data_IF_854919030797
#
_entry.id   IF_854919030797
#
_cell.length_a   1.000
_cell.length_b   1.000
_cell.length_c   1.000
_cell.angle_alpha   90.00
_cell.angle_beta   90.00
_cell.angle_gamma   90.00
#
_symmetry.space_group_name_H-M   'P 1'
#
loop_
_entity.id
_entity.type
_entity.pdbx_description
1 polymer ?
#
# COMPACT_ATOMS: atom_id res chain seq x y z
N UNK A 1 7.16 32.11 -7.26
CA UNK A 1 7.20 30.67 -6.70
C UNK A 1 8.16 30.51 -6.00
N UNK A 2 7.67 29.66 -4.68
CA UNK A 2 8.54 29.45 -3.46
C UNK A 2 9.48 28.24 -4.44
N UNK A 3 10.80 28.00 -4.17
CA UNK A 3 11.68 26.89 -4.26
C UNK A 3 11.43 25.75 -3.71
N UNK A 4 11.72 24.57 -4.83
CA UNK A 4 11.15 23.52 -3.95
C UNK A 4 12.80 22.96 -2.84
N UNK A 5 13.80 23.28 -3.27
CA UNK A 5 15.23 23.48 -2.80
C UNK A 5 15.00 24.95 -1.88
N UNK A 6 14.39 24.73 -0.71
CA UNK A 6 14.44 25.47 0.64
C UNK A 6 15.72 25.68 1.81
N UNK A 7 16.56 24.61 1.48
CA UNK A 7 17.80 24.26 2.51
C UNK A 7 17.37 23.81 3.45
N UNK A 8 16.16 24.28 3.89
CA UNK A 8 15.66 24.05 5.58
C UNK A 8 16.12 22.68 6.49
N UNK A 9 16.25 21.69 4.93
CA UNK A 9 16.24 20.46 5.90
C UNK A 9 17.74 19.63 5.76
N UNK A 10 18.50 20.66 5.47
CA UNK A 10 20.09 20.08 4.88
C UNK A 10 20.89 19.32 6.46
N UNK A 11 20.09 19.82 7.66
CA UNK A 11 20.61 19.49 8.85
C UNK A 11 19.71 18.73 9.32
N UNK A 12 19.60 18.06 8.61
CA UNK A 12 18.79 16.58 8.92
C UNK A 12 17.36 16.66 9.94
N UNK A 13 16.49 17.91 9.62
CA UNK A 13 15.58 18.49 10.49
C UNK A 13 14.33 18.83 9.51
N UNK A 14 13.00 17.99 9.51
CA UNK A 14 11.96 18.40 8.65
C UNK A 14 11.18 19.19 9.65
N UNK A 15 9.87 19.62 9.14
CA UNK A 15 8.72 20.08 9.56
C UNK A 15 6.96 19.26 9.19
N UNK A 16 7.26 18.94 10.78
CA UNK A 16 5.80 18.15 10.45
C UNK A 16 4.51 19.42 9.62
N UNK A 17 3.12 18.60 9.27
CA UNK A 17 1.92 19.63 9.45
C UNK A 17 2.15 20.03 10.89
N UNK A 18 1.27 21.33 10.64
CA UNK A 18 1.58 22.76 11.96
C UNK A 18 2.82 22.83 12.12
N UNK A 19 3.98 22.81 11.24
CA UNK A 19 4.81 23.40 11.60
C UNK A 19 6.07 23.27 12.59
N UNK A 20 5.89 21.92 13.63
CA UNK A 20 6.57 21.28 14.32
C UNK A 20 8.12 20.75 14.04
N UNK A 21 9.59 21.27 14.77
CA UNK A 21 10.49 20.73 14.32
C UNK A 21 10.38 19.02 13.77
N UNK A 22 11.12 18.25 13.55
CA UNK A 22 11.87 16.96 14.06
C UNK A 22 12.49 16.61 13.70
N UNK A 23 13.26 15.36 13.90
CA UNK A 23 14.50 14.83 12.86
C UNK A 23 13.85 14.29 11.60
N UNK A 24 14.86 13.67 10.70
CA UNK A 24 14.49 13.23 9.48
C UNK A 24 14.37 11.57 9.72
N UNK A 25 14.56 11.25 10.64
CA UNK A 25 14.99 9.98 11.07
C UNK A 25 13.78 9.43 12.52
N UNK A 26 12.75 10.38 12.42
CA UNK A 26 11.50 10.15 13.13
C UNK A 26 11.01 9.21 12.67
N UNK A 27 10.10 8.50 13.56
CA UNK A 27 9.77 7.13 13.10
C UNK A 27 8.37 7.48 12.39
N UNK A 28 7.48 8.88 12.90
CA UNK A 28 6.37 9.22 11.95
C UNK A 28 7.23 9.81 10.26
N UNK A 29 8.46 10.30 10.29
CA UNK A 29 8.72 10.48 9.23
C UNK A 29 8.69 9.39 7.99
N UNK A 30 9.98 8.75 8.98
CA UNK A 30 9.62 7.34 8.28
C UNK A 30 8.58 6.60 7.93
N UNK A 31 7.67 6.69 8.83
CA UNK A 31 6.09 6.27 8.52
C UNK A 31 5.41 6.79 7.11
N UNK A 32 5.21 7.87 7.04
CA UNK A 32 4.95 8.65 5.81
C UNK A 32 5.88 8.72 4.59
N UNK A 33 6.85 8.60 4.54
CA UNK A 33 7.97 8.08 3.15
C UNK A 33 7.90 7.27 2.90
N UNK A 34 7.56 6.11 4.09
CA UNK A 34 6.89 4.64 3.57
C UNK A 34 5.85 5.02 2.75
N UNK A 35 5.04 5.81 3.07
CA UNK A 35 3.86 5.91 2.33
C UNK A 35 3.88 6.25 0.66
N UNK A 36 4.68 7.58 0.80
CA UNK A 36 4.90 8.01 -0.02
C UNK A 36 6.04 6.55 -1.32
N UNK A 37 7.02 5.96 -0.58
CA UNK A 37 7.50 4.92 -1.33
C UNK A 37 6.55 4.09 -2.42
N UNK A 38 5.38 3.72 -1.40
CA UNK A 38 4.38 2.96 -1.74
C UNK A 38 3.77 3.58 -2.71
N UNK A 39 3.62 4.59 -2.85
CA UNK A 39 2.50 5.28 -4.08
C UNK A 39 3.67 5.39 -5.14
N UNK A 40 4.86 5.59 -5.41
CA UNK A 40 5.80 5.48 -6.28
C UNK A 40 6.05 4.39 -7.23
N UNK A 41 5.72 3.39 -5.92
CA UNK A 41 5.63 2.03 -6.29
C UNK A 41 4.32 1.58 -7.07
N UNK A 42 3.65 2.26 -6.81
CA UNK A 42 1.76 2.06 -7.28
C UNK A 42 1.49 2.87 -8.47
N UNK A 43 2.44 3.75 -8.77
CA UNK A 43 2.46 4.84 -9.97
C UNK A 43 3.59 3.91 -11.13
N UNK A 44 4.93 3.00 -10.87
CA UNK A 44 5.38 2.36 -11.80
C UNK A 44 4.78 0.72 -12.09
N UNK A 45 3.77 0.48 -11.60
CA UNK A 45 2.84 -0.60 -11.04
C UNK A 45 1.82 -0.62 -12.12
N UNK A 46 1.35 0.69 -12.31
CA UNK A 46 0.18 1.36 -12.86
C UNK A 46 0.50 1.67 -14.17
N UNK A 47 2.05 1.99 -14.06
CA UNK A 47 2.64 2.73 -15.93
C UNK A 47 2.41 1.63 -16.94
N UNK A 48 2.64 -0.03 -16.19
CA UNK A 48 3.37 -1.21 -17.00
C UNK A 48 1.65 -1.71 -16.95
N UNK A 49 1.21 -1.73 -16.66
CA UNK A 49 -0.73 -2.72 -16.28
C UNK A 49 -0.75 -2.65 -17.82
N UNK A 50 -1.67 -3.26 -17.97
CA UNK A 50 -2.65 -3.29 -19.42
C UNK A 50 -3.58 -3.52 -19.06
N UNK A 51 -4.02 -3.84 -18.20
CA UNK A 51 -5.34 -3.90 -17.67
C UNK A 51 -5.74 -2.59 -17.05
N UNK A 52 -7.10 -1.87 -17.83
CA UNK A 52 -7.26 -0.44 -18.00
C UNK A 52 -8.09 -0.15 -16.37
N UNK A 53 -8.85 -1.41 -15.83
CA UNK A 53 -9.61 -1.61 -15.13
C UNK A 53 -8.67 -1.60 -13.43
N UNK A 54 -7.44 -2.50 -13.69
CA UNK A 54 -6.75 -2.38 -12.46
C UNK A 54 -6.18 -0.84 -12.67
N UNK A 55 -5.58 -0.33 -13.77
CA UNK A 55 -5.07 0.92 -13.71
C UNK A 55 -5.37 1.96 -13.16
N UNK A 56 -7.19 1.73 -13.49
CA UNK A 56 -7.94 2.87 -12.92
C UNK A 56 -8.06 3.10 -11.21
N UNK A 57 -8.39 1.38 -10.87
CA UNK A 57 -8.37 1.15 -9.45
C UNK A 57 -7.13 2.16 -9.03
N UNK A 58 -5.91 1.47 -9.43
CA UNK A 58 -4.68 2.19 -8.77
C UNK A 58 -4.67 3.58 -8.37
N UNK A 59 -4.91 4.33 -9.78
CA UNK A 59 -5.06 5.47 -9.69
C UNK A 59 -5.64 6.42 -8.79
N UNK A 60 -6.69 6.04 -8.12
CA UNK A 60 -7.70 5.99 -6.85
C UNK A 60 -7.24 5.55 -5.26
N UNK A 61 -6.23 4.59 -5.87
CA UNK A 61 -6.09 3.81 -4.16
C UNK A 61 -4.37 5.03 -4.15
N UNK A 62 -3.75 5.63 -5.31
CA UNK A 62 -2.61 6.47 -5.49
C UNK A 62 -3.45 7.96 -4.83
N UNK A 63 -4.57 7.97 -5.04
CA UNK A 63 -5.12 9.21 -4.55
C UNK A 63 -5.78 9.64 -3.46
N UNK A 64 -5.76 8.05 -2.81
CA UNK A 64 -6.42 7.75 -1.10
C UNK A 64 -5.22 7.75 -0.26
N UNK A 65 -3.74 7.46 -0.98
CA UNK A 65 -2.40 7.38 -0.31
C UNK A 65 -2.21 8.74 -0.19
N UNK A 66 -2.02 10.00 -0.54
CA UNK A 66 -2.10 11.29 0.01
C UNK A 66 -2.97 11.72 1.57
N UNK A 67 -3.72 11.28 1.17
CA UNK A 67 -5.10 11.40 2.35
C UNK A 67 -4.58 10.11 3.63
N UNK A 68 -3.69 8.94 3.51
CA UNK A 68 -2.71 9.04 4.62
C UNK A 68 -2.06 8.68 4.91
N UNK A 69 -1.05 9.69 3.97
CA UNK A 69 0.34 10.03 4.38
C UNK A 69 -0.18 11.55 5.44
N UNK A 70 -1.04 12.34 4.54
CA UNK A 70 -1.43 13.64 5.21
C UNK A 70 -1.74 13.11 6.77
N UNK A 71 -2.60 12.47 6.84
CA UNK A 71 -2.80 11.60 8.47
C UNK A 71 -1.83 11.21 9.46
N UNK A 72 -1.09 10.41 9.06
CA UNK A 72 0.60 10.18 9.36
C UNK A 72 1.25 11.44 9.40
N UNK A 73 1.20 12.07 8.52
CA UNK A 73 2.16 13.62 8.72
C UNK A 73 1.59 14.58 9.87
N UNK A 74 0.48 14.26 10.20
CA UNK A 74 -0.31 15.35 11.13
C UNK A 74 -0.63 14.98 12.43
N UNK A 75 0.50 15.66 13.17
CA UNK A 75 0.11 15.35 14.62
C UNK A 75 -0.96 15.61 15.20
N UNK A 76 -1.40 14.78 16.48
CA UNK A 76 -3.27 15.14 16.72
C UNK A 76 -3.37 16.56 17.18
N UNK A 77 -2.53 17.28 17.69
CA UNK A 77 -2.23 18.56 17.97
C UNK A 77 -2.64 19.70 17.34
N UNK A 78 -2.48 19.19 15.76
CA UNK A 78 -2.25 19.91 14.53
C UNK A 78 -3.09 19.74 13.95
N UNK A 79 -4.14 18.57 13.96
CA UNK A 79 -5.54 18.09 13.60
C UNK A 79 -6.54 19.17 13.06
N UNK A 80 -7.36 18.92 12.42
CA UNK A 80 -8.33 20.38 11.61
C UNK A 80 -9.47 19.20 11.20
N UNK A 81 -10.65 19.56 11.83
CA UNK A 81 -11.25 18.89 10.91
C UNK A 81 -11.52 17.47 10.90
N UNK A 82 -12.40 16.69 10.26
CA UNK A 82 -12.67 15.06 9.73
C UNK A 82 -11.19 14.31 9.69
N UNK A 83 -11.07 13.54 10.21
CA UNK A 83 -10.16 12.26 9.90
C UNK A 83 -9.88 12.27 8.22
N UNK A 84 -9.03 12.22 7.80
CA UNK A 84 -8.49 12.38 6.49
C UNK A 84 -8.44 10.66 5.38
N UNK A 85 -8.67 9.41 6.37
CA UNK A 85 -8.33 8.43 6.24
C UNK A 85 -9.82 8.08 6.47
N UNK A 86 -10.71 7.51 5.97
CA UNK A 86 -12.46 7.21 6.35
C UNK A 86 -12.79 5.70 6.52
N UNK A 87 -14.02 5.08 7.45
CA UNK A 87 -14.25 3.72 6.99
C UNK A 87 -14.72 3.22 5.64
N UNK A 88 -15.08 4.57 5.00
CA UNK A 88 -16.05 4.43 3.59
C UNK A 88 -14.81 4.12 2.90
N UNK A 89 -13.32 4.33 3.02
CA UNK A 89 -11.90 4.04 2.27
C UNK A 89 -11.54 2.49 2.14
N UNK A 90 -11.80 1.98 3.85
CA UNK A 90 -11.87 0.74 3.77
C UNK A 90 -12.53 -0.25 3.30
N UNK A 91 -14.24 0.20 3.75
CA UNK A 91 -14.59 -0.77 3.00
C UNK A 91 -15.21 -0.54 1.30
N UNK A 92 -14.27 0.13 0.35
CA UNK A 92 -14.27 0.29 -0.60
C UNK A 92 -13.08 -0.85 -1.34
N UNK A 93 -11.92 -0.94 -0.45
CA UNK A 93 -11.32 -1.98 -0.48
C UNK A 93 -11.47 -2.78 -0.17
N UNK A 94 -11.85 -3.36 0.88
CA UNK A 94 -12.99 -4.53 1.31
C UNK A 94 -13.85 -5.13 0.35
N UNK A 95 -14.66 -4.21 -0.72
CA UNK A 95 -15.44 -4.48 -1.26
C UNK A 95 -14.91 -5.17 -2.61
N UNK A 96 -13.60 -4.87 -3.12
CA UNK A 96 -12.89 -4.62 -4.18
C UNK A 96 -12.10 -5.87 -3.91
N UNK A 97 -11.72 -6.56 -2.50
CA UNK A 97 -10.89 -7.78 -2.26
C UNK A 97 -12.05 -8.80 -2.81
N UNK A 98 -13.33 -8.75 -1.97
CA UNK A 98 -14.27 -9.70 -1.93
C UNK A 98 -14.70 -9.81 -3.47
N UNK A 99 -14.65 -8.92 -4.31
CA UNK A 99 -15.00 -8.99 -6.34
C UNK A 99 -14.26 -10.27 -6.44
N UNK A 100 -12.83 -9.70 -6.19
CA UNK A 100 -11.18 -10.35 -6.54
C UNK A 100 -11.54 -12.05 -6.50
N UNK A 101 -11.68 -11.74 -5.07
CA UNK A 101 -11.75 -13.70 -4.61
C UNK A 101 -12.81 -14.74 -5.09
N UNK A 102 -13.52 -13.64 -5.43
CA UNK A 102 -14.85 -14.67 -6.37
C UNK A 102 -14.24 -14.98 -7.87
N UNK A 103 -13.30 -14.30 -8.14
CA UNK A 103 -12.55 -15.09 -9.80
C UNK A 103 -12.07 -16.23 -9.48
N UNK A 104 -12.70 -17.09 -10.38
CA UNK A 104 -11.79 -18.43 -10.70
C UNK A 104 -10.07 -18.71 -10.52
N UNK A 105 -9.47 -19.32 -9.78
CA UNK A 105 -8.07 -19.24 -9.83
C UNK A 105 -7.13 -18.72 -9.11
N UNK A 106 -7.42 -17.40 -8.37
CA UNK A 106 -7.14 -16.30 -7.81
C UNK A 106 -6.54 -16.99 -6.40
N UNK A 107 -7.21 -17.91 -5.77
CA UNK A 107 -6.96 -18.44 -4.64
C UNK A 107 -6.55 -19.86 -4.40
N UNK A 108 -5.75 -19.71 -5.59
CA UNK A 108 -5.56 -21.65 -6.05
C UNK A 108 -4.01 -21.98 -5.31
N UNK A 109 -3.56 -21.36 -4.82
CA UNK A 109 -2.10 -21.48 -4.37
C UNK A 109 -0.66 -20.26 -4.18
N UNK A 110 -0.26 -20.24 -3.37
CA UNK A 110 0.93 -19.17 -3.38
C UNK A 110 1.90 -19.00 -4.76
N UNK A 111 1.90 -17.74 -4.89
CA UNK A 111 2.26 -17.40 -6.61
C UNK A 111 4.11 -17.22 -5.60
N UNK A 112 5.20 -17.33 -6.70
CA UNK A 112 6.41 -17.01 -6.97
C UNK A 112 6.43 -15.69 -7.69
N UNK A 113 6.53 -14.23 -6.87
CA UNK A 113 6.40 -13.05 -8.25
C UNK A 113 7.72 -13.12 -9.01
N UNK A 114 7.22 -13.05 -10.09
CA UNK A 114 8.02 -12.21 -11.30
C UNK A 114 7.41 -13.41 -12.50
N UNK A 115 5.93 -13.80 -12.35
CA UNK A 115 5.28 -14.53 -13.48
C UNK A 115 5.00 -13.39 -14.90
N UNK A 116 4.22 -12.27 -13.95
CA UNK A 116 3.88 -11.19 -15.25
C UNK A 116 4.38 -10.01 -14.49
N UNK A 117 4.99 -8.73 -15.42
CA UNK A 117 5.93 -7.88 -14.74
C UNK A 117 5.07 -6.73 -14.35
N UNK A 118 4.22 -5.88 -14.41
CA UNK A 118 3.09 -5.40 -13.83
C UNK A 118 2.72 -6.60 -12.74
N UNK A 119 2.23 -7.85 -12.98
CA UNK A 119 1.89 -8.39 -11.27
C UNK A 119 3.07 -8.46 -10.36
N UNK A 120 4.52 -8.51 -10.38
CA UNK A 120 5.38 -8.63 -9.90
C UNK A 120 5.43 -6.99 -9.45
N UNK A 121 5.09 -6.12 -9.53
CA UNK A 121 5.40 -4.63 -9.40
C UNK A 121 4.14 -4.30 -8.25
N UNK A 122 3.00 -5.14 -8.52
CA UNK A 122 2.41 -5.04 -7.45
C UNK A 122 2.28 -5.68 -6.53
N UNK A 123 3.32 -7.04 -6.14
CA UNK A 123 3.86 -7.32 -5.36
C UNK A 123 4.90 -7.05 -4.28
N UNK A 124 5.64 -6.17 -5.28
CA UNK A 124 6.51 -5.32 -4.87
C UNK A 124 5.79 -3.63 -3.79
N UNK A 125 4.86 -3.27 -4.23
CA UNK A 125 3.73 -2.19 -3.60
C UNK A 125 3.25 -3.19 -2.23
N UNK A 126 3.15 -4.30 -2.38
CA UNK A 126 2.19 -4.85 -1.29
C UNK A 126 3.31 -5.09 -0.21
N UNK A 127 4.46 -5.20 -0.41
CA UNK A 127 5.50 -5.40 0.42
C UNK A 127 5.81 -4.00 1.15
N UNK A 128 5.98 -2.98 0.52
CA UNK A 128 6.06 -1.63 0.85
C UNK A 128 4.90 -1.48 1.56
N UNK A 129 3.54 -1.52 1.56
CA UNK A 129 2.54 -1.56 1.70
C UNK A 129 2.39 -1.93 3.13
N UNK A 130 3.08 -3.24 3.65
CA UNK A 130 3.37 -4.05 4.70
C UNK A 130 3.91 -3.70 5.51
N UNK A 131 5.54 -2.88 4.90
CA UNK A 131 6.64 -2.05 5.65
C UNK A 131 5.77 -0.94 6.36
N UNK A 132 4.69 0.24 5.65
CA UNK A 132 4.21 1.25 6.29
C UNK A 132 3.56 0.75 7.02
N UNK A 133 1.93 -0.03 7.44
CA UNK A 133 1.67 -0.79 8.27
C UNK A 133 2.53 -0.84 9.23
N UNK A 134 3.90 -1.92 9.52
CA UNK A 134 4.24 -2.27 10.38
C UNK A 134 5.30 -0.69 11.57
N UNK A 135 4.96 0.32 10.79
CA UNK A 135 5.55 1.77 11.10
C UNK A 135 4.44 2.44 11.41
N UNK A 136 3.55 2.22 11.03
CA UNK A 136 2.17 2.61 11.82
C UNK A 136 2.00 2.08 13.30
N UNK A 137 2.04 1.11 13.02
CA UNK A 137 1.91 -0.27 14.48
C UNK A 137 2.60 0.25 15.15
N UNK A 138 4.19 0.33 14.95
CA UNK A 138 4.92 1.19 16.00
C UNK A 138 4.30 2.04 16.63
N UNK A 139 4.41 2.89 15.51
CA UNK A 139 3.64 4.52 15.84
C UNK A 139 2.64 4.57 17.45
N UNK A 140 1.91 3.44 17.10
CA UNK A 140 0.77 3.25 18.10
C UNK A 140 1.35 2.87 19.12
N UNK A 141 2.04 1.93 19.30
CA UNK A 141 2.99 1.14 20.81
C UNK A 141 3.49 1.78 21.02
N UNK A 142 3.90 2.94 20.39
CA UNK A 142 4.98 4.51 21.24
C UNK A 142 3.76 5.49 21.83
N UNK A 143 2.66 4.89 21.52
CA UNK A 143 1.58 6.41 22.12
C UNK A 143 1.18 7.24 21.22
N UNK A 144 1.69 7.10 20.06
CA UNK A 144 1.43 7.70 18.62
C UNK A 144 -0.22 7.58 18.26
N UNK A 145 -0.75 8.60 17.68
CA UNK A 145 -2.19 8.63 17.25
C UNK A 145 -1.96 8.79 15.55
N UNK A 146 -2.10 7.43 14.98
CA UNK A 146 -2.47 7.52 13.65
C UNK A 146 -3.72 7.67 12.83
N UNK A 147 -4.85 7.66 13.65
CA UNK A 147 -5.97 7.94 13.11
C UNK A 147 -6.81 6.35 13.06
N UNK A 148 -8.27 6.80 12.91
CA UNK A 148 -8.82 5.00 13.49
C UNK A 148 -8.61 4.40 12.40
N UNK A 149 -8.82 5.04 11.52
CA UNK A 149 -8.78 3.94 9.79
C UNK A 149 -7.63 3.14 8.97
N UNK A 150 -6.00 4.14 9.48
CA UNK A 150 -5.00 4.01 8.90
C UNK A 150 -4.80 3.06 8.40
N UNK A 151 -4.42 2.17 10.00
CA UNK A 151 -4.12 0.56 10.01
C UNK A 151 -4.89 -0.42 8.78
N UNK A 152 -6.19 0.00 9.39
CA UNK A 152 -7.25 -1.11 8.28
C UNK A 152 -7.18 -0.75 7.07
N UNK A 153 -7.10 0.39 6.51
CA UNK A 153 -7.12 0.86 5.02
C UNK A 153 -5.25 -0.04 4.72
N UNK A 154 -4.48 0.34 5.27
CA UNK A 154 -2.83 -0.08 5.10
C UNK A 154 -2.85 -1.96 4.96
N UNK A 155 -3.85 -2.52 6.13
CA UNK A 155 -3.72 -3.64 5.82
C UNK A 155 -4.50 -4.28 4.91
N UNK A 156 -5.84 -3.69 4.30
CA UNK A 156 -6.72 -4.06 3.74
C UNK A 156 -5.97 -3.79 2.07
N UNK A 157 -5.17 -2.56 2.10
CA UNK A 157 -4.40 -2.50 0.84
C UNK A 157 -3.73 -3.11 0.38
N UNK A 158 -3.25 -4.15 1.44
CA UNK A 158 -1.69 -5.36 0.91
C UNK A 158 -2.35 -6.49 0.28
N UNK A 159 -3.88 -6.91 0.80
CA UNK A 159 -4.83 -7.67 0.51
C UNK A 159 -4.76 -7.85 -0.86
N UNK A 160 -4.99 -6.32 -1.21
CA UNK A 160 -5.67 -6.07 -2.83
C UNK A 160 -4.54 -6.10 -3.93
N UNK A 161 -3.67 -5.97 -3.33
CA UNK A 161 -2.48 -5.87 -4.09
C UNK A 161 -1.65 -7.05 -4.58
N UNK A 162 -2.19 -7.83 -3.56
CA UNK A 162 -1.76 -9.38 -4.00
C UNK A 162 -2.53 -10.00 -4.86
N UNK A 163 -3.88 -9.21 -4.80
CA UNK A 163 -5.25 -10.01 -5.85
C UNK A 163 -4.59 -9.65 -7.52
N UNK A 164 -4.32 -8.10 -7.08
CA UNK A 164 -3.96 -7.55 -8.62
C UNK A 164 -3.03 -8.35 -9.10
N UNK A 165 -1.59 -8.75 -8.11
CA UNK A 165 -0.70 -9.21 -9.03
C UNK A 165 -1.30 -11.40 -9.75
N UNK A 166 -2.05 -11.74 -8.54
CA UNK A 166 -2.82 -12.76 -9.14
C UNK A 166 -3.64 -12.58 -10.26
N UNK A 167 -4.32 -11.93 -10.18
CA UNK A 167 -5.53 -11.69 -11.66
C UNK A 167 -3.78 -11.29 -13.09
N UNK A 168 -3.31 -10.48 -13.17
CA UNK A 168 -2.37 -10.25 -13.85
C UNK A 168 -1.84 -11.38 -14.46
N UNK A 169 -1.19 -12.79 -13.32
CA UNK A 169 -0.88 -13.89 -13.41
C UNK A 169 -1.19 -14.80 -14.02
N UNK A 170 -2.54 -14.84 -13.88
CA UNK A 170 -4.00 -15.78 -13.96
C UNK A 170 -4.12 -15.21 -16.20
N UNK A 171 -3.95 -13.99 -15.95
CA UNK A 171 -4.88 -13.54 -17.34
C UNK A 171 -3.27 -14.07 -18.53
N UNK A 172 -2.20 -13.64 -17.65
CA UNK A 172 -1.27 -13.75 -18.84
C UNK A 172 -0.75 -15.39 -18.29
N UNK A 173 -1.86 -16.46 -18.12
CA UNK A 173 -1.45 -17.52 -18.20
C UNK A 173 0.21 -18.29 -17.68
N UNK A 174 0.06 -17.35 -16.73
CA UNK A 174 1.66 -17.86 -16.26
C UNK A 174 1.52 -19.20 -15.43
N UNK A 175 2.56 -19.74 -15.43
CA UNK A 175 3.12 -20.77 -14.32
C UNK A 175 3.74 -20.25 -13.39
N UNK A 176 3.42 -19.50 -12.39
CA UNK A 176 3.52 -18.87 -10.86
C UNK A 176 3.49 -19.34 -9.70
N UNK A 177 2.72 -20.30 -9.76
CA UNK A 177 2.05 -20.84 -8.53
C UNK A 177 3.34 -22.10 -8.15
N UNK A 178 3.37 -21.66 -6.57
CA UNK A 178 4.25 -23.09 -6.17
C UNK A 178 4.32 -24.66 -6.82
N UNK A 179 2.97 -25.25 -6.89
CA UNK A 179 2.48 -26.61 -7.23
C UNK A 179 2.97 -26.60 -8.54
N UNK A 180 2.54 -25.61 -9.40
CA UNK A 180 2.68 -25.53 -11.01
C UNK A 180 4.47 -25.88 -11.35
N UNK A 181 5.32 -24.97 -10.51
CA UNK A 181 6.87 -25.18 -10.39
C UNK A 181 7.36 -26.80 -10.17
N UNK A 182 6.52 -27.14 -8.76
CA UNK A 182 7.03 -28.42 -8.30
C UNK A 182 6.32 -29.41 -9.12
N UNK A 183 5.03 -29.48 -10.21
CA UNK A 183 4.72 -30.46 -10.67
C UNK A 183 3.75 -31.19 -9.94
N UNK A 184 2.91 -30.49 -9.01
CA UNK A 184 2.12 -31.09 -8.15
C UNK A 184 0.49 -30.86 -8.51
N UNK A 185 -0.27 -31.59 -8.77
CA UNK A 185 -1.37 -31.79 -9.03
C UNK A 185 -2.54 -30.72 -7.75
N UNK A 186 -3.43 -30.26 -7.85
CA UNK A 186 -4.64 -29.60 -7.64
C UNK A 186 -4.12 -28.68 -6.70
N UNK A 187 -5.45 -27.71 -6.09
CA UNK A 187 -5.07 -26.43 -5.67
C UNK A 187 -4.94 -27.02 -3.78
N UNK A 188 -4.17 -25.80 -3.38
CA UNK A 188 -4.09 -25.65 -1.65
C UNK A 188 -3.86 -24.31 -0.93
N UNK A 189 -4.99 -23.85 -1.15
CA UNK A 189 -4.77 -22.54 -0.10
C UNK A 189 -4.43 -22.40 1.19
N UNK A 190 -3.39 -21.70 2.07
CA UNK A 190 -3.36 -20.97 3.09
C UNK A 190 -3.39 -19.91 3.63
N UNK A 191 -4.43 -19.58 4.52
CA UNK A 191 -4.26 -18.26 4.85
C UNK A 191 -3.28 -17.79 5.88
N UNK A 192 -2.04 -18.30 5.84
CA UNK A 192 -0.79 -18.24 7.05
C UNK A 192 -0.02 -17.11 6.67
N UNK A 193 -0.58 -16.03 6.27
CA UNK A 193 0.56 -14.78 6.27
C UNK A 193 -0.43 -13.50 6.67
#
# INVERSE_FOLDING_TARGET
MSSIATKLGDTGQTSLAGGKRVSKGALRVETYGTVDELNAALGYARSICADETLAAATLLIQQDLFKVGAALATPPESRKGDAPVTEAMVEALTAEVYALEALPGLLSDWSVPGGDPAGASFDLARTIARRAERHAVRMTEEGEDVGPFVLAYLNRLSDLLWLFGRKLEVEAKAQSTLRQLNGLAGPRWSRAW
#
